data_IF_230750833631
#
_entry.id   IF_230750833631
#
_cell.length_a   1.000
_cell.length_b   1.000
_cell.length_c   1.000
_cell.angle_alpha   90.00
_cell.angle_beta   90.00
_cell.angle_gamma   90.00
#
_symmetry.space_group_name_H-M   'P 1'
#
loop_
_entity.id
_entity.type
_entity.pdbx_description
1 polymer ?
#
# COMPACT_ATOMS: atom_id res chain seq x y z
N UNK A 1 -22.24 25.77 10.19
CA UNK A 1 -20.79 25.08 10.03
C UNK A 1 -21.93 23.16 10.84
N UNK A 2 -21.36 22.32 10.09
CA UNK A 2 -21.29 21.15 9.78
C UNK A 2 -19.89 20.38 10.69
N UNK A 3 -19.54 20.53 12.19
CA UNK A 3 -18.59 20.71 12.47
C UNK A 3 -18.47 19.15 12.13
N UNK A 4 -16.56 18.42 12.17
CA UNK A 4 -15.78 17.66 11.17
C UNK A 4 -16.29 16.48 12.18
N UNK A 5 -16.65 15.15 11.88
CA UNK A 5 -18.02 14.30 13.19
C UNK A 5 -16.29 13.23 13.19
N UNK A 6 -15.63 13.50 11.89
CA UNK A 6 -13.95 12.54 12.48
C UNK A 6 -13.50 13.08 13.44
N UNK A 7 -13.12 11.84 14.25
CA UNK A 7 -12.56 12.33 15.44
C UNK A 7 -11.16 11.71 15.34
N UNK A 8 -9.72 11.48 15.73
CA UNK A 8 -8.55 11.16 16.01
C UNK A 8 -7.80 11.31 17.13
N UNK A 9 -8.26 9.88 18.06
CA UNK A 9 -7.41 10.26 19.31
C UNK A 9 -6.10 9.38 19.29
N UNK A 10 -4.92 10.45 19.43
CA UNK A 10 -3.57 10.39 19.93
C UNK A 10 -2.36 9.95 20.79
N UNK A 11 -2.63 8.23 21.10
CA UNK A 11 -1.65 7.60 22.13
C UNK A 11 -0.37 7.11 21.70
N UNK A 12 0.49 7.83 22.46
CA UNK A 12 1.99 7.79 22.32
C UNK A 12 2.22 6.39 23.47
N UNK A 13 2.69 5.45 23.02
CA UNK A 13 3.02 4.23 23.63
C UNK A 13 4.47 4.24 24.42
N UNK A 14 5.61 4.77 23.20
CA UNK A 14 7.10 4.71 23.61
C UNK A 14 7.45 6.41 22.97
N UNK A 15 8.17 6.49 24.22
CA UNK A 15 9.13 7.62 23.45
C UNK A 15 10.27 7.53 23.98
N UNK A 16 11.47 7.35 22.92
CA UNK A 16 12.57 7.12 23.07
C UNK A 16 13.84 8.36 21.94
N UNK A 17 14.91 8.43 22.56
CA UNK A 17 16.13 9.07 21.61
C UNK A 17 16.45 8.00 20.52
N UNK A 18 16.47 8.44 19.60
CA UNK A 18 16.77 7.66 18.01
C UNK A 18 18.06 7.63 18.14
N UNK A 19 18.84 6.52 17.98
CA UNK A 19 20.59 6.71 17.81
C UNK A 19 21.06 7.27 18.17
N UNK A 20 20.85 6.76 19.63
CA UNK A 20 21.31 6.96 21.16
C UNK A 20 21.39 8.06 21.50
N UNK A 21 20.32 9.45 20.95
CA UNK A 21 21.06 11.01 20.86
C UNK A 21 21.70 11.67 19.70
N UNK A 22 22.37 10.78 18.91
CA UNK A 22 23.08 11.69 17.95
C UNK A 22 22.67 12.42 17.19
N UNK A 23 23.56 13.33 17.20
CA UNK A 23 22.88 14.82 16.56
C UNK A 23 23.13 15.17 15.14
N UNK A 24 22.38 14.98 14.05
CA UNK A 24 22.62 15.22 12.56
C UNK A 24 22.67 16.60 12.38
N UNK A 25 23.25 16.94 12.62
CA UNK A 25 24.30 18.79 11.74
C UNK A 25 23.11 19.89 12.75
N UNK A 26 23.00 20.30 12.09
CA UNK A 26 22.55 21.53 12.82
C UNK A 26 21.18 21.40 12.91
N UNK A 27 20.43 20.60 12.87
CA UNK A 27 18.95 20.41 13.27
C UNK A 27 18.87 19.53 14.79
N UNK A 28 20.29 18.81 14.88
CA UNK A 28 20.35 17.96 16.66
C UNK A 28 19.72 16.74 16.25
N UNK A 29 19.32 16.40 17.73
CA UNK A 29 18.94 14.76 18.15
C UNK A 29 17.78 14.98 17.41
N UNK A 30 17.96 13.60 17.13
CA UNK A 30 16.02 12.93 16.73
C UNK A 30 15.54 12.27 18.09
N UNK A 31 14.37 11.81 18.18
CA UNK A 31 13.33 11.09 19.02
C UNK A 31 12.41 10.18 18.03
N UNK A 32 12.05 8.97 18.79
CA UNK A 32 11.14 8.34 17.75
C UNK A 32 9.58 8.15 18.93
N UNK A 33 8.75 8.53 18.21
CA UNK A 33 7.40 7.90 18.89
C UNK A 33 6.38 6.87 17.93
N UNK A 34 5.90 6.13 19.57
CA UNK A 34 5.30 4.55 18.57
C UNK A 34 4.12 5.05 19.79
N UNK A 35 3.12 4.00 18.99
CA UNK A 35 1.90 4.04 19.32
C UNK A 35 0.45 3.99 18.60
N UNK A 36 -0.50 4.10 19.17
CA UNK A 36 -1.69 3.76 18.19
C UNK A 36 -2.50 5.30 17.89
N UNK A 37 -3.23 5.41 16.96
CA UNK A 37 -4.39 6.10 16.16
C UNK A 37 -5.66 5.57 16.43
N UNK A 38 -6.83 5.77 17.31
CA UNK A 38 -7.88 5.37 17.50
C UNK A 38 -8.39 6.72 16.29
N UNK A 39 -9.45 6.16 15.34
CA UNK A 39 -10.24 6.86 14.87
C UNK A 39 -11.43 6.63 15.12
N UNK A 40 -12.63 7.71 14.78
CA UNK A 40 -13.91 7.62 14.65
C UNK A 40 -14.48 8.59 13.32
N UNK A 41 -15.36 7.90 12.73
CA UNK A 41 -16.36 8.89 11.44
C UNK A 41 -17.51 8.22 11.10
N UNK A 42 -17.85 9.01 10.92
CA UNK A 42 -19.54 8.97 10.27
C UNK A 42 -19.92 8.62 8.75
N UNK A 43 -20.74 7.42 8.94
CA UNK A 43 -20.49 6.80 7.28
C UNK A 43 -21.32 7.23 6.51
N UNK A 44 -21.75 8.54 6.97
CA UNK A 44 -23.32 9.20 6.18
C UNK A 44 -22.60 10.35 5.53
N UNK A 45 -21.65 10.98 6.00
CA UNK A 45 -20.97 12.07 5.04
C UNK A 45 -20.63 12.11 4.01
N UNK A 46 -20.42 13.13 3.42
CA UNK A 46 -19.34 13.22 2.10
C UNK A 46 -18.37 13.00 2.03
N UNK A 47 -17.41 13.19 3.20
CA UNK A 47 -16.41 12.86 3.21
C UNK A 47 -15.30 11.31 3.37
N UNK A 48 -16.70 10.43 3.53
CA UNK A 48 -16.53 9.07 3.45
C UNK A 48 -17.12 8.16 2.41
N UNK A 49 -17.87 9.74 1.54
CA UNK A 49 -18.49 8.59 0.23
C UNK A 49 -17.50 7.88 -0.50
N UNK A 50 -17.88 6.63 -1.29
CA UNK A 50 -16.82 5.78 -2.31
C UNK A 50 -16.38 4.96 -1.20
N UNK A 51 -16.17 4.70 0.09
CA UNK A 51 -15.56 3.65 1.16
C UNK A 51 -16.65 2.52 0.67
N UNK A 52 -16.45 1.69 0.66
CA UNK A 52 -17.42 0.13 0.19
C UNK A 52 -18.07 -0.20 1.45
N UNK A 53 -18.95 -0.66 1.20
CA UNK A 53 -20.01 -1.04 2.55
C UNK A 53 -19.63 -0.86 3.82
N UNK A 54 -19.04 0.88 4.10
CA UNK A 54 -19.17 1.79 5.13
C UNK A 54 -20.21 1.94 6.50
N UNK A 55 -21.55 2.02 5.09
CA UNK A 55 -23.23 2.43 5.48
C UNK A 55 -23.09 1.26 6.66
N UNK A 56 -22.61 -0.18 6.40
CA UNK A 56 -23.34 -1.58 6.63
C UNK A 56 -22.36 -2.01 8.55
N UNK A 57 -21.14 -1.07 7.85
CA UNK A 57 -20.49 -1.08 8.97
C UNK A 57 -20.92 -0.64 10.48
N UNK A 58 -20.67 -1.50 11.52
CA UNK A 58 -20.73 -1.02 13.11
C UNK A 58 -20.41 -0.03 13.28
N UNK A 59 -21.44 0.63 13.97
CA UNK A 59 -21.45 2.08 14.34
C UNK A 59 -21.67 1.86 16.32
N UNK A 60 -20.33 2.96 16.85
CA UNK A 60 -20.77 3.27 18.16
C UNK A 60 -22.08 4.06 18.72
N UNK A 61 -22.10 4.00 19.92
CA UNK A 61 -23.62 4.88 20.81
C UNK A 61 -23.76 6.42 20.17
N UNK A 62 -22.45 7.02 19.55
CA UNK A 62 -22.46 8.15 18.40
C UNK A 62 -22.45 8.05 17.26
N UNK A 63 -22.95 6.99 16.35
CA UNK A 63 -23.17 6.83 15.23
C UNK A 63 -22.01 6.64 14.39
N UNK A 64 -20.88 6.64 15.18
CA UNK A 64 -19.45 6.67 14.42
C UNK A 64 -18.65 5.23 14.20
N UNK A 65 -18.21 5.11 13.32
CA UNK A 65 -17.66 3.73 13.03
C UNK A 65 -16.03 3.93 13.30
N UNK A 66 -15.72 2.64 14.12
CA UNK A 66 -14.67 2.83 15.05
C UNK A 66 -13.47 2.13 14.15
N UNK A 67 -11.68 2.11 14.10
CA UNK A 67 -10.80 1.87 13.72
C UNK A 67 -9.62 2.20 14.58
N UNK A 68 -8.69 1.70 14.90
CA UNK A 68 -7.36 1.97 14.67
C UNK A 68 -6.13 1.12 14.26
N UNK A 69 -5.34 2.48 14.20
CA UNK A 69 -4.14 1.83 13.77
C UNK A 69 -2.74 2.44 14.56
N UNK A 70 -1.45 1.54 13.88
CA UNK A 70 -0.28 1.74 14.71
C UNK A 70 0.44 2.59 13.90
N UNK A 71 1.27 3.62 14.72
CA UNK A 71 1.52 4.79 13.90
C UNK A 71 3.39 4.90 14.46
N UNK A 72 4.01 4.99 13.62
CA UNK A 72 5.62 5.30 14.18
C UNK A 72 5.96 6.89 13.44
N UNK A 73 6.91 7.81 14.48
CA UNK A 73 6.87 8.91 13.75
C UNK A 73 8.95 9.29 14.23
N UNK A 74 9.45 9.31 13.64
CA UNK A 74 10.90 9.88 13.83
C UNK A 74 11.02 11.69 13.43
N UNK A 75 11.22 12.17 14.41
CA UNK A 75 11.30 13.48 14.79
C UNK A 75 12.32 14.49 15.08
N UNK A 76 12.74 15.64 14.65
CA UNK A 76 13.52 16.29 16.02
C UNK A 76 13.19 16.79 17.32
N UNK A 77 14.16 16.47 18.34
CA UNK A 77 13.76 16.76 19.39
C UNK A 77 13.45 17.88 19.52
N UNK A 78 14.07 18.72 19.08
CA UNK A 78 13.36 20.37 18.94
C UNK A 78 12.96 20.51 17.98
N UNK A 79 11.43 20.81 17.77
CA UNK A 79 10.98 20.74 16.84
C UNK A 79 11.11 21.97 15.67
N UNK A 80 11.41 22.96 16.25
CA UNK A 80 12.01 24.58 15.50
C UNK A 80 13.40 24.49 15.06
N UNK A 81 14.13 23.36 15.13
CA UNK A 81 15.37 23.13 14.45
C UNK A 81 14.79 21.91 13.45
N UNK A 82 13.56 21.71 13.14
CA UNK A 82 13.13 21.05 12.18
C UNK A 82 12.81 21.68 10.75
N UNK A 83 12.33 21.66 9.40
CA UNK A 83 11.93 21.85 8.18
C UNK A 83 10.44 22.33 8.42
N UNK A 84 9.74 22.00 9.20
CA UNK A 84 8.41 21.98 9.13
C UNK A 84 7.78 21.02 7.93
N UNK A 85 8.39 19.72 7.76
CA UNK A 85 7.95 19.18 6.66
C UNK A 85 7.39 18.07 7.50
N UNK A 86 6.71 17.38 6.88
CA UNK A 86 6.13 15.64 7.07
C UNK A 86 6.78 15.04 5.87
N UNK A 87 7.52 13.82 5.66
CA UNK A 87 7.56 13.07 4.86
C UNK A 87 7.00 11.86 5.19
N UNK A 88 5.85 11.47 4.70
CA UNK A 88 4.73 10.36 5.24
C UNK A 88 5.60 9.03 4.05
N UNK A 89 5.99 7.83 4.82
CA UNK A 89 6.02 6.31 4.19
C UNK A 89 5.07 5.52 4.34
N UNK A 90 3.91 5.51 3.35
CA UNK A 90 2.59 5.02 3.34
C UNK A 90 2.80 2.70 3.95
N UNK A 91 3.77 2.96 3.91
CA UNK A 91 4.51 1.37 4.48
C UNK A 91 4.36 0.13 3.53
N UNK A 92 5.34 -0.77 3.12
CA UNK A 92 4.58 -1.48 2.18
C UNK A 92 4.36 -2.68 2.82
N UNK A 93 2.97 -3.57 2.57
CA UNK A 93 2.64 -4.69 3.96
C UNK A 93 3.06 -4.53 4.99
N UNK A 94 2.73 -3.27 5.71
CA UNK A 94 3.10 -2.80 6.80
C UNK A 94 4.53 -2.43 7.49
N UNK A 95 5.36 -2.53 6.54
CA UNK A 95 7.05 -2.33 6.76
C UNK A 95 7.25 -1.22 6.49
N UNK A 96 8.13 -0.33 7.44
CA UNK A 96 8.98 0.90 7.30
C UNK A 96 9.86 0.36 6.36
N UNK A 97 10.31 1.39 5.20
CA UNK A 97 11.10 1.01 4.23
C UNK A 97 11.99 2.99 3.76
N UNK A 98 10.96 4.07 4.07
CA UNK A 98 11.76 5.00 3.79
C UNK A 98 13.46 5.18 4.41
N UNK A 99 13.73 5.11 5.33
CA UNK A 99 15.19 4.73 5.58
C UNK A 99 15.95 4.30 4.73
N UNK A 100 15.37 3.00 4.18
CA UNK A 100 16.44 2.02 3.74
C UNK A 100 16.64 2.82 2.67
N UNK A 101 15.73 3.41 1.83
CA UNK A 101 15.75 3.99 0.24
C UNK A 101 16.07 4.97 0.47
N UNK A 102 15.78 6.47 1.04
CA UNK A 102 16.80 7.50 1.47
C UNK A 102 17.81 7.39 1.99
N UNK A 103 18.34 7.40 3.23
CA UNK A 103 18.92 7.03 3.97
C UNK A 103 20.04 6.01 3.52
N UNK A 104 19.99 4.65 2.58
CA UNK A 104 20.85 3.87 2.59
C UNK A 104 20.83 2.48 3.69
N UNK A 105 20.37 3.10 5.02
CA UNK A 105 19.91 2.22 6.17
C UNK A 105 19.05 0.78 5.88
N UNK A 106 19.92 -0.25 6.90
CA UNK A 106 19.26 -1.43 6.46
C UNK A 106 17.88 -1.47 6.81
N UNK A 107 17.27 -2.79 6.68
CA UNK A 107 15.66 -2.97 6.32
C UNK A 107 15.27 -2.96 7.76
N UNK A 108 14.55 -2.52 8.28
CA UNK A 108 14.01 -2.18 9.67
C UNK A 108 12.19 -2.12 9.51
N UNK A 109 11.56 -2.40 10.87
CA UNK A 109 10.11 -2.27 11.21
C UNK A 109 10.43 -1.46 12.49
N UNK A 110 11.64 -1.39 13.12
CA UNK A 110 11.90 -1.09 14.48
C UNK A 110 13.45 -0.66 14.61
N UNK A 111 13.23 0.90 14.00
CA UNK A 111 14.59 1.40 13.32
C UNK A 111 14.68 2.33 15.09
N UNK A 112 16.05 1.81 15.53
CA UNK A 112 16.32 2.58 17.05
C UNK A 112 18.07 2.84 16.94
N UNK A 113 18.74 2.16 16.58
CA UNK A 113 20.33 2.38 16.56
C UNK A 113 20.75 3.43 15.66
N UNK A 114 21.74 4.11 15.82
CA UNK A 114 22.54 4.54 15.28
C UNK A 114 22.90 4.22 13.03
N UNK A 115 23.04 2.78 13.53
CA UNK A 115 23.47 2.19 12.13
C UNK A 115 21.39 2.30 11.30
N UNK A 116 20.46 2.15 11.71
CA UNK A 116 19.34 2.49 11.08
C UNK A 116 18.79 3.65 11.00
N UNK A 117 19.65 5.50 10.98
CA UNK A 117 19.78 5.96 10.62
C UNK A 117 20.47 6.06 9.06
N UNK A 118 21.45 4.98 9.02
CA UNK A 118 22.30 4.65 7.71
C UNK A 118 22.79 6.00 7.79
N UNK A 119 22.69 7.16 6.29
CA UNK A 119 23.79 8.14 6.03
C UNK A 119 23.20 9.36 6.88
N UNK A 120 21.83 9.63 6.97
CA UNK A 120 20.83 10.22 8.19
C UNK A 120 20.46 11.48 7.36
N UNK A 121 20.26 11.02 5.83
CA UNK A 121 19.84 12.09 4.82
C UNK A 121 18.75 13.00 5.06
N UNK A 122 17.88 12.51 5.36
CA UNK A 122 16.28 13.10 5.94
C UNK A 122 16.42 14.04 7.30
N UNK A 123 17.63 13.10 8.01
CA UNK A 123 17.43 13.94 9.51
C UNK A 123 18.08 15.15 9.93
N UNK A 124 19.63 15.54 8.67
CA UNK A 124 20.13 16.92 8.60
C UNK A 124 19.53 17.66 7.74
N UNK A 125 18.16 16.92 7.14
CA UNK A 125 17.36 17.89 6.52
C UNK A 125 16.42 18.39 7.11
N UNK A 126 15.95 17.78 8.86
CA UNK A 126 15.12 18.65 9.45
C UNK A 126 13.96 18.03 9.02
N UNK A 127 13.34 16.72 8.52
CA UNK A 127 12.05 16.49 8.75
C UNK A 127 11.85 15.59 9.33
N UNK A 128 10.17 15.96 9.45
CA UNK A 128 9.63 14.38 10.30
C UNK A 128 8.77 13.21 9.52
N UNK A 129 9.60 12.16 9.65
CA UNK A 129 9.22 10.97 9.46
C UNK A 129 8.55 10.25 9.29
N UNK A 130 6.78 10.28 8.91
CA UNK A 130 5.88 9.93 9.45
C UNK A 130 5.60 8.43 9.09
N UNK A 131 4.76 7.31 9.42
CA UNK A 131 4.52 6.25 9.27
C UNK A 131 3.18 5.59 10.23
N UNK A 132 1.65 5.12 9.54
CA UNK A 132 0.71 5.04 9.77
C UNK A 132 0.36 3.69 9.19
N UNK A 133 -0.17 2.59 9.87
CA UNK A 133 -0.79 1.26 9.61
C UNK A 133 -2.05 2.11 8.47
N UNK A 134 -1.72 1.41 7.28
CA UNK A 134 -3.23 1.77 6.33
C UNK A 134 -3.73 0.37 5.67
N UNK A 135 -3.22 -0.56 5.99
CA UNK A 135 -3.65 -1.59 5.84
C UNK A 135 -4.30 -2.67 6.31
N UNK A 136 -5.74 -2.96 6.30
CA UNK A 136 -6.34 -3.20 7.39
C UNK A 136 -6.32 -4.79 7.13
N UNK A 137 -5.99 -6.02 6.26
CA UNK A 137 -5.78 -7.47 5.85
C UNK A 137 -4.80 -8.00 6.67
N UNK A 138 -4.06 -7.22 7.22
CA UNK A 138 -2.19 -7.24 7.55
C UNK A 138 -2.87 -8.13 8.88
N UNK A 139 -1.58 -9.45 8.98
CA UNK A 139 -2.28 -10.06 10.46
C UNK A 139 -0.93 -9.58 10.93
N UNK A 140 -0.16 -9.66 12.30
CA UNK A 140 0.72 -9.11 13.07
C UNK A 140 1.72 -10.11 13.11
N UNK A 141 3.05 -9.77 12.94
CA UNK A 141 4.50 -10.35 13.21
C UNK A 141 5.51 -9.36 12.37
N UNK A 142 6.86 -9.70 12.65
CA UNK A 142 7.93 -9.17 12.23
C UNK A 142 7.82 -7.67 12.31
N UNK A 143 7.34 -7.32 14.01
CA UNK A 143 7.09 -5.68 13.92
C UNK A 143 6.31 -4.98 13.03
N UNK A 144 5.57 -5.11 11.56
CA UNK A 144 5.10 -4.82 11.16
C UNK A 144 3.89 -4.40 11.51
N UNK A 145 3.08 -2.96 11.03
CA UNK A 145 2.32 -1.88 11.43
C UNK A 145 0.87 -2.53 11.18
N UNK A 146 -0.20 -2.56 11.81
CA UNK A 146 -1.36 -3.25 11.41
C UNK A 146 -2.60 -2.06 11.91
N UNK A 147 -3.67 -2.59 10.95
CA UNK A 147 -4.57 -1.39 10.58
C UNK A 147 -5.85 -2.54 11.43
N UNK A 148 -6.61 -2.30 12.59
CA UNK A 148 -7.56 -3.08 12.80
C UNK A 148 -8.56 -2.14 12.09
N UNK A 149 -9.71 -2.59 11.37
CA UNK A 149 -10.95 -2.65 10.60
C UNK A 149 -11.87 -3.09 11.16
N UNK A 150 -13.42 -2.58 11.19
CA UNK A 150 -14.25 -3.63 11.26
C UNK A 150 -14.45 -4.09 10.09
N UNK A 151 -15.14 -5.76 10.43
CA UNK A 151 -15.82 -5.93 9.32
C UNK A 151 -16.96 -5.96 9.29
N UNK A 152 -17.91 -6.27 8.17
CA UNK A 152 -19.03 -5.94 7.70
C UNK A 152 -20.68 -7.24 8.42
N UNK A 153 -21.07 -7.63 9.16
CA UNK A 153 -21.57 -8.77 9.81
C UNK A 153 -22.57 -9.41 8.73
N UNK A 154 -22.61 -10.46 8.60
CA UNK A 154 -24.28 -11.32 7.64
C UNK A 154 -23.85 -10.98 6.37
N UNK A 155 -23.48 -10.03 5.65
CA UNK A 155 -22.82 -9.60 4.23
C UNK A 155 -22.15 -11.06 3.56
N UNK A 156 -22.29 -11.59 2.63
CA UNK A 156 -22.19 -12.82 2.03
C UNK A 156 -21.49 -12.36 0.23
N UNK A 157 -20.42 -12.88 -0.30
CA UNK A 157 -20.13 -12.64 -2.02
C UNK A 157 -19.16 -13.71 -2.28
N UNK A 158 -19.10 -13.98 -3.29
CA UNK A 158 -18.16 -15.14 -4.21
C UNK A 158 -16.66 -13.74 -3.69
N UNK A 159 -15.65 -14.89 -3.70
CA UNK A 159 -14.56 -14.81 -3.57
C UNK A 159 -13.71 -15.94 -4.45
N UNK A 160 -12.63 -14.85 -5.17
CA UNK A 160 -11.54 -15.67 -5.98
C UNK A 160 -10.24 -15.46 -5.55
N UNK A 161 -9.69 -16.94 -5.71
CA UNK A 161 -8.00 -16.78 -4.72
C UNK A 161 -7.41 -17.62 -5.83
N UNK A 162 -6.33 -17.19 -6.49
CA UNK A 162 -4.87 -17.91 -7.07
C UNK A 162 -3.84 -18.38 -6.70
N UNK A 163 -3.31 -19.84 -6.41
CA UNK A 163 -2.31 -20.22 -5.96
C UNK A 163 -1.25 -20.49 -6.78
N UNK A 164 -0.16 -20.63 -6.70
CA UNK A 164 0.55 -21.03 -7.53
C UNK A 164 2.09 -21.54 -6.66
N UNK A 165 2.09 -22.86 -6.21
CA UNK A 165 3.08 -23.47 -5.41
C UNK A 165 4.38 -23.68 -6.21
N UNK A 166 5.60 -23.05 -5.16
CA UNK A 166 6.96 -22.72 -6.11
C UNK A 166 7.67 -24.08 -5.62
N UNK A 167 7.09 -25.18 -4.86
CA UNK A 167 7.89 -26.12 -4.19
C UNK A 167 7.02 -27.12 -4.21
N UNK A 168 7.62 -28.49 -4.48
CA UNK A 168 6.45 -29.80 -3.75
C UNK A 168 6.29 -29.71 -2.38
N UNK A 169 5.44 -30.45 -1.82
CA UNK A 169 5.00 -30.60 -0.49
C UNK A 169 4.23 -29.87 0.52
N UNK A 170 4.09 -28.61 -0.36
CA UNK A 170 2.88 -27.64 -0.25
C UNK A 170 1.28 -28.64 0.09
N UNK A 171 0.87 -28.75 1.10
CA UNK A 171 -0.64 -29.04 1.19
C UNK A 171 -2.10 -28.29 2.03
N UNK A 172 -1.18 -26.73 1.96
CA UNK A 172 -2.46 -25.86 2.60
C UNK A 172 -2.00 -24.82 1.97
N UNK A 173 -3.16 -23.64 1.95
CA UNK A 173 -2.84 -22.88 1.56
C UNK A 173 -4.12 -21.45 2.48
N UNK A 174 -3.25 -20.73 3.27
CA UNK A 174 -4.97 -19.62 3.62
C UNK A 174 -5.18 -19.30 2.13
N UNK A 175 -6.56 -18.91 2.33
CA UNK A 175 -7.47 -18.33 1.66
C UNK A 175 -7.57 -17.18 1.37
N UNK A 176 -6.29 -16.15 1.70
CA UNK A 176 -5.83 -14.72 1.22
C UNK A 176 -4.83 -15.07 0.30
N UNK A 177 -3.87 -16.42 -0.18
CA UNK A 177 -2.89 -16.59 -0.40
C UNK A 177 -1.60 -16.73 0.05
N UNK A 178 -1.31 -15.70 1.34
CA UNK A 178 -0.15 -15.55 2.12
C UNK A 178 -0.28 -15.49 3.55
N UNK A 179 0.10 -15.92 4.40
CA UNK A 179 0.25 -16.18 5.56
C UNK A 179 0.04 -14.85 6.34
N UNK A 180 0.59 -13.92 5.78
CA UNK A 180 0.39 -12.24 6.58
C UNK A 180 -0.63 -11.88 6.45
N UNK A 181 -1.94 -12.08 5.50
CA UNK A 181 -2.89 -11.51 5.38
C UNK A 181 -4.04 -12.64 5.52
N UNK A 182 -4.77 -11.51 5.94
CA UNK A 182 -6.33 -12.21 7.11
C UNK A 182 -7.40 -12.72 5.10
N UNK A 183 -7.31 -13.71 5.51
CA UNK A 183 -8.27 -14.77 4.44
C UNK A 183 -9.77 -14.10 4.42
N UNK A 184 -10.96 -13.87 3.66
CA UNK A 184 -12.03 -13.85 3.76
C UNK A 184 -12.55 -15.06 3.99
N UNK A 185 -13.25 -15.45 5.27
CA UNK A 185 -13.94 -16.82 6.00
C UNK A 185 -14.92 -17.46 5.12
N UNK A 186 -14.70 -18.69 4.57
CA UNK A 186 -15.91 -19.36 3.67
C UNK A 186 -17.11 -19.38 4.68
N UNK A 187 -18.63 -19.22 3.95
CA UNK A 187 -20.01 -19.74 5.00
C UNK A 187 -20.04 -21.04 4.81
N UNK A 188 -19.09 -21.69 3.91
CA UNK A 188 -19.74 -23.09 4.06
C UNK A 188 -18.17 -23.81 3.81
N UNK A 189 -18.35 -25.29 4.48
CA UNK A 189 -16.89 -25.92 4.61
C UNK A 189 -17.08 -27.10 3.74
N UNK A 190 -18.65 -27.33 3.16
CA UNK A 190 -18.82 -28.00 1.96
C UNK A 190 -18.10 -27.81 1.07
N UNK A 191 -17.18 -29.19 0.48
CA UNK A 191 -16.22 -28.26 -1.01
C UNK A 191 -16.99 -28.32 -2.12
N UNK A 192 -18.53 -29.25 -2.24
CA UNK A 192 -19.47 -28.51 -3.39
C UNK A 192 -19.88 -27.52 -3.26
N UNK A 193 -19.94 -27.07 -2.34
CA UNK A 193 -20.26 -25.47 -2.65
C UNK A 193 -19.29 -24.19 -3.19
N UNK A 194 -17.94 -24.77 -3.12
CA UNK A 194 -17.01 -23.97 -4.02
C UNK A 194 -16.81 -24.68 -5.37
N UNK A 195 -15.66 -23.93 -5.59
CA UNK A 195 -15.18 -24.71 -7.27
C UNK A 195 -13.52 -24.36 -7.08
N UNK A 196 -12.90 -25.36 -6.96
CA UNK A 196 -11.54 -25.56 -7.29
C UNK A 196 -10.85 -26.07 -8.77
N UNK A 197 -10.14 -25.61 -9.32
CA UNK A 197 -9.60 -25.44 -10.73
C UNK A 197 -8.15 -25.74 -10.65
N UNK A 198 -7.35 -25.87 -11.98
CA UNK A 198 -5.96 -25.70 -11.88
C UNK A 198 -6.08 -25.77 -13.29
N UNK A 199 -4.98 -24.96 -13.87
CA UNK A 199 -4.31 -24.94 -15.16
C UNK A 199 -2.59 -24.80 -15.39
N UNK A 200 -2.06 -24.93 -16.60
CA UNK A 200 -0.84 -24.20 -16.49
C UNK A 200 -0.44 -23.05 -16.65
N UNK A 201 -0.73 -22.47 -17.93
CA UNK A 201 -0.88 -21.09 -18.26
C UNK A 201 -1.81 -20.14 -17.83
N UNK A 202 -2.58 -18.94 -18.01
CA UNK A 202 -3.36 -18.15 -17.53
C UNK A 202 -4.99 -18.76 -18.50
N UNK A 203 -4.44 -18.53 -19.56
CA UNK A 203 -5.54 -18.82 -20.63
C UNK A 203 -5.79 -20.13 -21.31
N UNK A 204 -4.98 -21.01 -20.06
CA UNK A 204 -5.24 -22.63 -20.98
C UNK A 204 -6.73 -22.78 -20.01
N UNK A 205 -7.55 -23.77 -20.68
CA UNK A 205 -8.80 -24.27 -19.77
C UNK A 205 -8.29 -24.62 -18.73
N UNK A 206 -9.69 -24.37 -17.57
CA UNK A 206 -9.42 -25.24 -16.35
C UNK A 206 -10.22 -26.32 -15.92
N UNK A 207 -9.11 -27.12 -15.49
CA UNK A 207 -9.23 -28.41 -15.20
C UNK A 207 -9.64 -28.33 -13.52
N UNK A 208 -11.13 -28.94 -13.50
CA UNK A 208 -12.02 -28.81 -12.09
C UNK A 208 -11.37 -30.48 -11.25
N UNK A 209 -11.37 -30.00 -10.47
CA UNK A 209 -10.48 -30.72 -9.02
C UNK A 209 -11.78 -30.83 -8.73
N UNK A 210 -12.13 -32.37 -7.95
CA UNK A 210 -13.07 -33.26 -7.65
C UNK A 210 -13.04 -32.45 -5.58
N UNK A 211 -14.70 -32.37 -5.94
CA UNK A 211 -14.77 -31.96 -4.35
C UNK A 211 -14.03 -32.55 -3.49
N UNK A 212 -14.23 -34.27 -3.43
CA UNK A 212 -13.54 -35.30 -2.51
C UNK A 212 -11.70 -35.15 -2.23
N UNK A 213 -10.92 -34.53 -3.62
CA UNK A 213 -9.94 -34.60 -3.71
C UNK A 213 -9.41 -32.93 -2.61
N UNK A 214 -10.15 -32.59 -2.19
CA UNK A 214 -9.73 -30.95 -1.10
C UNK A 214 -10.70 -30.76 0.20
N UNK A 215 -10.25 -30.01 0.50
CA UNK A 215 -11.15 -29.65 2.05
C UNK A 215 -10.73 -28.08 2.14
N UNK A 216 -11.79 -27.59 3.22
CA UNK A 216 -11.22 -26.43 3.81
C UNK A 216 -11.41 -26.94 5.50
N UNK A 217 -9.73 -26.67 4.83
CA UNK A 217 -9.18 -27.50 6.32
C UNK A 217 -7.59 -26.45 7.05
N UNK A 218 -6.94 -26.64 7.72
CA UNK A 218 -5.77 -26.01 8.13
C UNK A 218 -4.71 -27.64 8.57
N UNK A 219 -3.35 -27.77 8.48
CA UNK A 219 -2.24 -28.38 9.09
C UNK A 219 -2.16 -27.75 10.42
N UNK A 220 -2.56 -28.15 11.53
CA UNK A 220 -1.89 -27.98 12.38
C UNK A 220 -0.78 -28.85 12.79
N UNK A 221 0.45 -28.67 13.69
CA UNK A 221 1.49 -29.37 13.97
C UNK A 221 1.76 -29.32 15.22
N UNK A 222 2.67 -29.89 16.13
CA UNK A 222 2.59 -29.47 17.74
C UNK A 222 3.63 -30.76 18.44
N UNK A 223 4.30 -30.38 19.21
CA UNK A 223 4.74 -31.34 20.06
C UNK A 223 3.43 -32.85 20.67
N UNK A 224 3.79 -34.09 20.45
CA UNK A 224 3.01 -35.06 20.96
C UNK A 224 2.53 -35.05 22.10
N UNK A 225 1.95 -35.67 22.63
CA UNK A 225 1.58 -35.56 24.35
C UNK A 225 2.59 -36.64 25.26
N UNK A 226 3.44 -37.57 24.37
CA UNK A 226 4.92 -38.14 25.28
C UNK A 226 5.90 -37.40 25.04
N UNK A 227 5.77 -36.08 24.48
CA UNK A 227 7.46 -35.33 23.83
C UNK A 227 7.94 -36.15 22.92
N UNK A 228 7.72 -37.62 22.21
CA UNK A 228 8.46 -38.57 21.28
C UNK A 228 8.75 -38.49 19.99
N UNK A 229 7.62 -37.29 19.95
CA UNK A 229 7.83 -36.51 17.86
C UNK A 229 6.70 -35.59 17.75
N UNK A 230 6.45 -34.89 16.48
CA UNK A 230 5.79 -33.90 16.17
C UNK A 230 4.63 -34.13 15.68
N UNK A 231 3.03 -34.44 16.39
CA UNK A 231 1.99 -34.80 16.10
C UNK A 231 1.63 -33.43 15.06
N UNK A 232 0.56 -34.67 13.71
CA UNK A 232 0.01 -33.51 12.99
C UNK A 232 -1.64 -33.98 13.07
N UNK A 233 -2.38 -32.78 12.92
CA UNK A 233 -3.86 -33.02 12.57
C UNK A 233 -4.12 -32.29 11.60
N UNK A 234 -5.21 -32.47 10.89
CA UNK A 234 -5.83 -31.82 9.95
C UNK A 234 -7.52 -31.60 10.70
N UNK A 235 -7.51 -29.89 10.71
CA UNK A 235 -8.15 -29.35 11.70
C UNK A 235 -9.74 -28.64 10.50
N UNK A 236 -10.64 -28.52 10.39
CA UNK A 236 -11.93 -27.97 9.63
C UNK A 236 -11.63 -26.45 9.51
N UNK A 237 -11.43 -25.68 8.63
CA UNK A 237 -11.23 -24.33 9.01
C UNK A 237 -11.57 -23.25 7.79
N UNK A 238 -12.55 -22.67 7.83
CA UNK A 238 -12.95 -21.48 6.95
C UNK A 238 -12.22 -20.76 6.16
N UNK A 239 -10.38 -20.93 6.67
CA UNK A 239 -10.09 -19.57 6.85
C UNK A 239 -8.49 -19.88 5.63
N UNK A 240 -9.15 -21.44 5.14
CA UNK A 240 -7.43 -22.36 4.83
C UNK A 240 -8.13 -23.64 3.76
N UNK A 241 -7.32 -23.77 2.74
CA UNK A 241 -7.50 -24.70 1.86
C UNK A 241 -6.75 -26.27 2.21
N UNK A 242 -6.74 -26.92 2.00
CA UNK A 242 -5.78 -28.29 2.40
C UNK A 242 -6.42 -28.78 0.96
N UNK A 243 -5.47 -29.29 0.64
CA UNK A 243 -5.48 -30.64 -0.64
C UNK A 243 -4.17 -32.06 -0.55
N UNK A 244 -4.76 -33.14 0.44
CA UNK A 244 -3.93 -34.08 0.55
C UNK A 244 -3.07 -34.77 -0.15
N UNK A 245 -3.16 -34.64 -1.00
CA UNK A 245 -1.92 -35.10 -2.28
C UNK A 245 -0.94 -34.17 -2.41
N UNK A 246 -1.14 -32.97 -1.53
CA UNK A 246 -0.28 -31.63 -2.05
C UNK A 246 -0.91 -30.83 -3.60
N UNK A 247 -0.48 -29.69 -3.46
CA UNK A 247 -0.23 -29.00 -4.63
C UNK A 247 1.14 -29.05 -5.49
N UNK A 248 0.63 -29.27 -7.24
CA UNK A 248 1.72 -29.64 -7.68
C UNK A 248 2.58 -27.87 -8.15
N UNK A 249 3.52 -27.91 -8.17
CA UNK A 249 4.50 -26.53 -8.30
C UNK A 249 4.20 -26.23 -10.31
N UNK A 250 4.28 -25.45 -9.86
CA UNK A 250 3.83 -24.60 -11.57
C UNK A 250 2.46 -24.55 -12.28
N UNK A 251 1.82 -24.82 -11.50
CA UNK A 251 0.32 -25.47 -11.52
C UNK A 251 0.03 -23.66 -10.76
N UNK A 252 -1.38 -22.77 -11.87
CA UNK A 252 -2.00 -21.85 -11.30
C UNK A 252 -3.42 -22.76 -10.70
N UNK A 253 -3.49 -22.98 -9.46
CA UNK A 253 -4.97 -23.77 -8.66
C UNK A 253 -6.17 -22.15 -8.65
N UNK A 254 -6.64 -22.27 -8.99
CA UNK A 254 -8.12 -21.47 -8.44
C UNK A 254 -9.31 -21.57 -7.76
N UNK A 255 -9.30 -21.25 -6.35
CA UNK A 255 -10.62 -21.71 -6.08
C UNK A 255 -11.26 -20.43 -6.12
N UNK A 256 -12.58 -20.59 -6.00
CA UNK A 256 -13.72 -19.20 -6.19
C UNK A 256 -15.06 -20.30 -5.21
N UNK A 257 -15.34 -19.59 -4.21
CA UNK A 257 -15.96 -19.53 -2.81
C UNK A 257 -17.05 -18.50 -2.62
N UNK A 258 -17.72 -18.57 -1.56
CA UNK A 258 -18.92 -17.62 -1.18
C UNK A 258 -18.09 -17.09 0.13
N UNK A 259 -17.33 -16.30 0.66
CA UNK A 259 -16.77 -15.41 1.72
C UNK A 259 -17.85 -14.79 2.16
N UNK A 260 -17.90 -14.42 3.68
CA UNK A 260 -18.35 -13.77 4.26
C UNK A 260 -17.69 -12.59 5.20
N UNK A 261 -18.80 -11.46 5.98
CA UNK A 261 -18.12 -10.26 6.66
C UNK A 261 -16.78 -10.00 6.28
N UNK A 262 -16.80 -9.39 5.46
CA UNK A 262 -15.48 -8.67 4.55
C UNK A 262 -15.12 -7.36 5.84
N UNK A 263 -13.74 -6.69 5.81
CA UNK A 263 -13.77 -5.67 5.94
C UNK A 263 -13.84 -4.26 4.91
N UNK A 264 -14.18 -3.32 6.11
CA UNK A 264 -14.27 -2.18 5.10
C UNK A 264 -12.58 -1.10 5.11
N UNK A 265 -12.11 -1.91 3.77
CA UNK A 265 -10.42 -1.88 3.89
C UNK A 265 -10.30 -0.52 2.93
N UNK A 266 -11.37 0.80 2.52
CA UNK A 266 -11.44 1.65 2.09
C UNK A 266 -11.02 2.02 3.19
N UNK A 267 -11.49 2.05 4.70
CA UNK A 267 -10.96 3.07 5.77
C UNK A 267 -9.49 3.54 5.90
N UNK A 268 -8.68 2.69 5.27
CA UNK A 268 -7.55 2.53 5.68
C UNK A 268 -6.90 4.12 4.52
N UNK A 269 -7.76 4.72 3.68
CA UNK A 269 -7.71 5.88 2.81
C UNK A 269 -8.00 7.12 3.85
N UNK A 270 -8.84 6.75 4.49
CA UNK A 270 -9.81 7.74 5.55
C UNK A 270 -8.53 7.76 7.25
N UNK A 271 -8.15 6.71 6.85
CA UNK A 271 -6.97 7.04 8.19
C UNK A 271 -5.56 7.47 7.75
N UNK A 272 -4.82 7.39 6.72
CA UNK A 272 -4.06 7.90 6.23
C UNK A 272 -4.44 9.45 6.27
N UNK A 273 -5.67 9.89 5.71
CA UNK A 273 -5.96 10.84 5.36
C UNK A 273 -6.42 12.03 6.87
N UNK A 274 -6.78 11.47 7.64
CA UNK A 274 -7.49 12.43 8.73
C UNK A 274 -6.16 11.85 9.71
N UNK A 275 -5.52 11.30 9.90
CA UNK A 275 -3.99 11.28 10.45
C UNK A 275 -2.98 12.45 9.85
N UNK A 276 -2.82 12.59 8.90
CA UNK A 276 -2.04 13.85 8.72
C UNK A 276 -2.50 14.56 8.17
N UNK A 277 -4.05 14.86 8.19
CA UNK A 277 -4.14 16.06 8.48
C UNK A 277 -4.73 16.13 10.23
N UNK A 278 -4.40 15.64 10.87
CA UNK A 278 -4.65 15.81 12.32
C UNK A 278 -2.96 16.44 12.59
N UNK A 279 -2.18 15.54 11.87
CA UNK A 279 -0.64 16.40 12.48
C UNK A 279 -0.23 17.42 11.61
N UNK A 280 -0.70 17.74 10.71
CA UNK A 280 -0.91 19.87 9.84
C UNK A 280 -1.63 20.33 10.65
N UNK A 281 -2.82 20.24 11.48
CA UNK A 281 -3.45 21.39 11.19
C UNK A 281 -4.23 21.44 12.97
N UNK A 282 -4.41 20.43 13.73
CA UNK A 282 -4.36 20.12 14.90
C UNK A 282 -3.73 20.98 15.54
N UNK A 283 -3.64 21.21 17.04
CA UNK A 283 -2.96 21.84 18.10
C UNK A 283 -1.78 21.47 17.89
N UNK A 284 -0.75 22.10 17.54
CA UNK A 284 1.17 21.48 17.04
C UNK A 284 1.58 20.54 18.56
N UNK A 285 1.29 21.06 19.48
CA UNK A 285 1.40 20.20 21.31
C UNK A 285 0.76 18.82 21.28
N UNK A 286 -0.04 18.22 20.74
CA UNK A 286 -1.13 17.33 20.60
C UNK A 286 -0.12 16.01 19.75
N UNK A 287 1.08 16.35 18.99
CA UNK A 287 1.93 15.57 18.18
C UNK A 287 3.28 15.59 18.56
N UNK A 288 3.87 17.15 19.43
CA UNK A 288 4.71 17.93 19.51
C UNK A 288 5.69 17.84 18.22
N UNK A 289 5.03 17.90 16.95
CA UNK A 289 5.89 18.30 15.76
C UNK A 289 6.15 19.61 15.85
N UNK A 290 5.53 20.59 16.66
CA UNK A 290 5.96 22.35 16.22
C UNK A 290 4.50 22.74 14.98
N UNK A 291 5.14 23.06 13.88
CA UNK A 291 4.04 23.75 13.03
C UNK A 291 4.61 23.27 11.69
N UNK A 292 3.53 22.78 11.09
CA UNK A 292 3.78 21.82 9.66
C UNK A 292 3.51 22.65 8.78
N UNK A 293 4.13 22.81 7.28
CA UNK A 293 4.04 23.66 6.39
C UNK A 293 3.30 22.97 5.18
N UNK A 294 4.29 21.84 5.11
CA UNK A 294 4.15 21.23 3.93
C UNK A 294 3.77 19.41 4.31
N UNK A 295 2.88 18.72 3.74
CA UNK A 295 3.51 17.16 3.57
C UNK A 295 3.60 16.66 2.34
N UNK A 296 4.42 15.42 2.29
CA UNK A 296 4.66 14.52 1.21
C UNK A 296 4.51 13.33 1.33
N UNK A 297 3.91 12.52 0.54
CA UNK A 297 4.22 10.89 0.78
C UNK A 297 5.11 10.38 -0.60
N UNK A 298 5.49 9.29 0.33
CA UNK A 298 6.03 8.06 -0.70
C UNK A 298 5.66 6.61 -0.43
N UNK A 299 5.74 5.96 -1.96
CA UNK A 299 5.23 4.32 -1.67
C UNK A 299 5.45 3.65 -2.32
N UNK A 300 6.40 2.48 -2.24
CA UNK A 300 7.04 1.73 -3.47
C UNK A 300 5.76 0.20 -3.70
N UNK A 301 6.10 -0.07 -4.77
CA UNK A 301 5.05 -1.04 -5.46
C UNK A 301 3.64 -0.88 -4.95
N UNK A 302 3.27 -2.00 -4.30
CA UNK A 302 1.68 -1.62 -3.86
C UNK A 302 1.35 -0.39 -2.91
N UNK A 303 2.34 0.20 -2.45
CA UNK A 303 2.11 1.75 -1.55
C UNK A 303 2.10 2.60 -2.61
N UNK A 304 2.64 2.45 -3.98
CA UNK A 304 2.81 4.12 -5.04
C UNK A 304 1.29 3.70 -5.88
N UNK A 305 0.66 2.59 -5.68
CA UNK A 305 -1.04 2.25 -6.55
C UNK A 305 -1.73 2.51 -4.90
N UNK A 306 -1.03 2.76 -4.27
CA UNK A 306 -2.35 3.16 -2.84
C UNK A 306 -2.13 4.60 -3.10
N UNK A 307 -1.39 5.27 -3.19
CA UNK A 307 -0.85 7.15 -3.53
C UNK A 307 -2.10 7.09 -4.42
N UNK A 308 -2.15 6.86 -5.67
CA UNK A 308 -2.83 6.97 -6.52
C UNK A 308 -4.07 6.48 -6.40
N UNK A 309 -4.46 5.54 -5.96
CA UNK A 309 -5.89 5.68 -5.59
C UNK A 309 -6.45 6.43 -4.59
N UNK A 310 -5.82 6.68 -3.45
CA UNK A 310 -5.76 7.69 -2.74
C UNK A 310 -5.83 9.03 -3.59
N UNK A 311 -5.36 9.95 -4.20
CA UNK A 311 -5.31 10.84 -4.85
C UNK A 311 -6.52 10.75 -5.80
N UNK A 312 -6.95 9.86 -6.68
CA UNK A 312 -7.88 9.22 -7.76
C UNK A 312 -9.38 9.30 -7.18
N UNK A 313 -9.63 8.75 -6.00
CA UNK A 313 -10.79 8.71 -4.77
C UNK A 313 -10.91 10.04 -4.20
N UNK A 314 -10.00 11.16 -4.12
CA UNK A 314 -10.18 12.12 -3.55
C UNK A 314 -9.92 12.13 -2.10
N UNK A 315 -8.94 11.71 -1.85
CA UNK A 315 -9.04 11.44 -0.14
C UNK A 315 -7.77 12.55 0.37
N UNK A 316 -6.88 12.95 -0.82
CA UNK A 316 -6.35 14.08 -0.60
C UNK A 316 -6.64 15.27 0.03
N UNK A 317 -8.40 15.50 -0.26
CA UNK A 317 -9.17 16.27 0.86
C UNK A 317 -9.47 15.74 1.63
N UNK A 318 -9.34 16.64 2.76
CA UNK A 318 -9.49 16.16 4.53
C UNK A 318 -11.19 16.40 4.31
N UNK A 319 -11.55 16.19 5.91
CA UNK A 319 -13.25 16.08 5.60
C UNK A 319 -13.65 17.96 5.89
N UNK A 320 -12.72 18.59 5.60
CA UNK A 320 -12.84 19.96 6.05
C UNK A 320 -12.62 20.80 4.33
N UNK A 321 -12.18 19.80 3.49
CA UNK A 321 -11.73 20.20 2.26
C UNK A 321 -10.69 20.93 1.89
N UNK A 322 -9.56 20.27 2.98
CA UNK A 322 -8.01 20.81 2.98
C UNK A 322 -7.35 19.52 2.76
N UNK A 323 -5.82 20.39 1.88
CA UNK A 323 -5.54 19.54 1.22
C UNK A 323 -4.70 18.81 1.92
N UNK A 324 -4.49 17.62 2.15
CA UNK A 324 -3.70 16.59 3.05
C UNK A 324 -2.24 16.98 2.68
N UNK A 325 -2.04 16.68 1.42
CA UNK A 325 -0.41 16.56 0.84
C UNK A 325 -0.17 17.08 -0.27
N UNK A 326 1.19 18.09 -0.11
CA UNK A 326 1.43 19.00 -0.96
C UNK A 326 1.50 18.57 -2.32
N UNK A 327 2.62 17.05 -1.96
CA UNK A 327 3.76 16.33 -3.24
C UNK A 327 3.35 14.73 -3.14
N UNK A 328 2.77 14.22 -3.52
CA UNK A 328 3.44 12.20 -2.98
C UNK A 328 4.15 11.91 -4.93
N UNK A 329 5.11 10.92 -4.38
CA UNK A 329 5.57 10.54 -4.93
C UNK A 329 5.51 8.73 -5.07
N UNK A 330 4.70 8.14 -6.18
CA UNK A 330 4.33 6.82 -5.91
C UNK A 330 6.00 6.31 -6.81
N UNK A 331 6.50 5.88 -6.35
CA UNK A 331 7.97 4.91 -6.67
C UNK A 331 7.16 3.22 -7.13
N UNK A 332 7.75 2.78 -8.65
CA UNK A 332 7.40 1.60 -9.09
C UNK A 332 6.01 0.92 -8.70
N UNK A 333 5.14 2.30 -9.26
CA UNK A 333 3.55 1.47 -9.06
C UNK A 333 3.18 0.94 -10.13
N UNK A 334 3.56 0.86 -11.66
CA UNK A 334 2.85 0.66 -12.72
C UNK A 334 1.98 1.97 -13.06
N UNK A 335 0.95 1.83 -14.18
CA UNK A 335 -0.16 2.21 -14.22
C UNK A 335 -1.53 2.25 -13.60
N UNK A 336 -1.48 1.21 -12.49
CA UNK A 336 -2.74 0.30 -11.72
C UNK A 336 -2.86 1.20 -10.23
N UNK A 337 -3.93 1.50 -9.52
CA UNK A 337 -4.16 1.78 -8.52
C UNK A 337 -4.33 0.65 -7.40
N UNK A 338 -4.73 0.51 -6.26
CA UNK A 338 -5.53 -0.06 -5.43
C UNK A 338 -6.62 -0.12 -5.65
N UNK A 339 -7.47 -0.91 -5.34
CA UNK A 339 -8.78 -1.47 -5.27
C UNK A 339 -9.47 -1.88 -3.88
N UNK A 340 -8.77 -1.06 -2.38
CA UNK A 340 -9.47 -1.30 -1.25
C UNK A 340 -11.00 -0.92 -1.09
N UNK A 341 -11.63 -0.15 -2.31
CA UNK A 341 -12.83 0.28 -2.29
C UNK A 341 -13.54 -1.01 -3.30
N UNK A 342 -13.70 -2.16 -2.70
CA UNK A 342 -14.23 -3.34 -3.11
C UNK A 342 -14.46 -4.22 -2.37
N UNK A 343 -15.76 -4.76 -2.53
CA UNK A 343 -16.34 -5.94 -1.40
C UNK A 343 -15.29 -7.16 -1.36
N UNK A 344 -14.71 -7.74 -0.80
CA UNK A 344 -14.00 -8.83 -0.20
C UNK A 344 -12.42 -8.37 -1.09
N UNK A 345 -11.92 -7.11 -1.13
CA UNK A 345 -10.96 -6.76 -1.96
C UNK A 345 -9.50 -7.53 -1.22
N UNK A 346 -8.83 -7.52 -1.33
CA UNK A 346 -7.09 -8.38 -0.95
C UNK A 346 -6.21 -7.75 -1.26
N UNK A 347 -5.75 -6.36 -0.34
CA UNK A 347 -4.79 -5.53 -0.30
C UNK A 347 -3.41 -6.33 -0.67
N UNK A 348 -3.05 -7.37 -0.78
CA UNK A 348 -1.49 -7.85 -1.25
C UNK A 348 -1.53 -8.42 -2.10
N UNK A 349 -3.26 -8.76 -2.96
CA UNK A 349 -2.75 -9.80 -4.71
C UNK A 349 -2.79 -8.05 -5.42
N UNK A 350 -1.82 -8.65 -6.53
CA UNK A 350 -1.14 -7.72 -7.21
C UNK A 350 -2.34 -7.26 -8.49
N UNK A 351 -1.69 -6.47 -9.05
CA UNK A 351 -2.60 -6.40 -10.78
C UNK A 351 -1.71 -8.09 -11.51
N UNK A 352 -2.73 -7.74 -12.77
CA UNK A 352 -2.07 -9.26 -13.42
C UNK A 352 -0.86 -9.08 -13.54
N UNK A 353 0.30 -9.99 -13.41
CA UNK A 353 1.29 -10.64 -13.97
C UNK A 353 1.55 -11.26 -15.02
N UNK A 354 2.66 -11.89 -15.28
CA UNK A 354 2.93 -12.50 -16.49
C UNK A 354 2.09 -13.80 -16.71
N UNK A 355 2.12 -14.85 -15.78
CA UNK A 355 0.96 -15.82 -15.13
C UNK A 355 -0.48 -16.01 -14.06
N UNK A 356 -0.37 -14.74 -13.31
CA UNK A 356 -0.85 -14.52 -12.29
C UNK A 356 -1.93 -13.19 -11.63
N UNK A 357 -2.89 -13.36 -11.13
CA UNK A 357 -3.88 -12.44 -10.95
C UNK A 357 -4.51 -11.40 -11.85
N UNK A 358 -4.40 -11.72 -13.22
CA UNK A 358 -5.45 -11.02 -14.50
C UNK A 358 -6.30 -10.77 -14.11
N UNK A 359 -7.22 -11.32 -13.26
CA UNK A 359 -8.60 -10.83 -13.12
C UNK A 359 -9.15 -10.27 -11.92
N UNK A 360 -7.63 -9.56 -11.03
CA UNK A 360 -8.00 -8.38 -9.81
C UNK A 360 -8.22 -7.22 -11.05
N UNK A 361 -8.90 -6.47 -10.06
CA UNK A 361 -9.37 -5.08 -11.18
C UNK A 361 -8.34 -3.84 -10.69
N UNK A 362 -6.58 -4.56 -10.51
CA UNK A 362 -5.86 -3.26 -9.88
C UNK A 362 -5.52 -2.24 -11.48
N UNK A 363 -5.68 -2.79 -12.32
CA UNK A 363 -5.00 -1.92 -13.84
C UNK A 363 -6.41 -1.52 -14.40
N UNK A 364 -6.93 -1.26 -13.53
CA UNK A 364 -8.25 -0.14 -14.27
C UNK A 364 -8.11 1.38 -14.82
N UNK A 365 -8.82 2.15 -16.05
CA UNK A 365 -8.54 2.86 -16.53
C UNK A 365 -9.31 4.24 -15.21
N UNK A 366 -8.99 5.14 -15.15
CA UNK A 366 -7.72 5.71 -15.59
C UNK A 366 -6.68 5.47 -15.14
N UNK A 367 -5.59 5.46 -16.24
CA UNK A 367 -4.17 5.80 -15.67
C UNK A 367 -2.97 6.75 -15.93
N UNK A 368 -3.67 7.35 -16.47
CA UNK A 368 -2.57 8.87 -16.55
C UNK A 368 -3.26 10.04 -15.59
N UNK A 369 -2.00 10.66 -14.67
CA UNK A 369 -2.81 12.26 -13.95
C UNK A 369 -3.54 13.10 -15.02
N UNK A 370 -3.37 13.22 -15.89
CA UNK A 370 -4.21 14.32 -16.58
C UNK A 370 -5.21 13.48 -17.45
N UNK A 371 -6.45 14.17 -17.47
CA UNK A 371 -7.67 13.33 -18.41
C UNK A 371 -6.97 12.64 -19.90
N UNK A 372 -7.42 11.69 -20.08
CA UNK A 372 -6.96 11.00 -21.22
C UNK A 372 -8.88 10.39 -21.36
N UNK A 373 -9.06 9.86 -22.61
CA UNK A 373 -9.86 8.72 -23.48
C UNK A 373 -9.50 7.54 -23.57
N UNK A 374 -10.39 6.64 -22.62
CA UNK A 374 -10.35 5.23 -23.26
C UNK A 374 -10.97 4.84 -24.39
N UNK A 375 -9.91 4.62 -25.43
CA UNK A 375 -10.65 4.41 -26.87
C UNK A 375 -11.28 2.98 -26.74
N UNK A 376 -11.37 2.33 -26.14
CA UNK A 376 -12.19 0.63 -26.07
C UNK A 376 -13.53 1.46 -25.68
N UNK A 377 -13.90 1.80 -24.47
CA UNK A 377 -15.39 2.16 -24.00
C UNK A 377 -15.47 3.74 -24.05
N UNK A 378 -14.97 4.56 -24.03
CA UNK A 378 -15.32 6.11 -24.71
C UNK A 378 -14.73 6.94 -23.77
N UNK A 379 -14.57 6.03 -22.41
CA UNK A 379 -14.86 7.07 -20.95
C UNK A 379 -13.69 7.81 -21.21
N UNK A 380 -13.81 9.13 -20.05
CA UNK A 380 -13.16 10.16 -20.21
C UNK A 380 -12.62 10.45 -18.55
N UNK A 381 -11.76 10.17 -17.88
CA UNK A 381 -11.19 10.64 -16.53
C UNK A 381 -9.56 11.17 -16.48
N UNK A 382 -9.45 11.39 -15.15
CA UNK A 382 -7.81 11.38 -14.75
C UNK A 382 -7.57 11.23 -13.13
N UNK A 383 -6.45 10.63 -12.88
CA UNK A 383 -5.95 10.60 -11.13
C UNK A 383 -6.14 12.43 -10.62
N UNK A 384 -6.00 12.98 -11.72
CA UNK A 384 -5.88 14.34 -10.98
C UNK A 384 -7.09 15.54 -11.68
N UNK A 385 -7.90 15.48 -11.11
CA UNK A 385 -9.32 15.99 -10.94
C UNK A 385 -9.95 16.96 -10.08
N UNK A 386 -9.56 17.45 -9.15
CA UNK A 386 -9.35 18.20 -8.16
C UNK A 386 -8.41 19.47 -7.53
N UNK A 387 -8.46 20.11 -8.41
CA UNK A 387 -6.89 20.94 -8.56
C UNK A 387 -6.60 22.03 -6.85
N UNK A 388 -8.05 22.12 -6.61
CA UNK A 388 -7.67 22.24 -4.67
C UNK A 388 -7.16 21.77 -4.16
N UNK A 389 -7.13 20.56 -4.41
CA UNK A 389 -6.69 19.54 -3.16
C UNK A 389 -5.43 18.73 -3.93
N UNK A 390 -5.71 18.93 -5.65
CA UNK A 390 -4.74 18.00 -6.10
C UNK A 390 -3.20 18.18 -6.03
N UNK A 391 -2.37 17.05 -5.32
CA UNK A 391 -1.08 17.23 -5.15
C UNK A 391 -0.02 17.17 -6.26
N UNK A 392 1.22 17.80 -6.01
CA UNK A 392 2.12 17.79 -7.21
C UNK A 392 2.94 16.41 -7.06
N UNK A 393 3.27 15.57 -8.66
CA UNK A 393 3.36 14.33 -8.69
C UNK A 393 4.63 14.16 -9.25
N UNK A 394 5.49 13.18 -8.71
CA UNK A 394 6.79 12.68 -8.89
C UNK A 394 6.34 11.22 -8.75
N UNK A 395 6.59 10.48 -10.32
CA UNK A 395 6.25 9.33 -10.54
C UNK A 395 7.42 8.49 -10.96
N UNK A 396 8.14 8.10 -10.33
CA UNK A 396 9.62 7.39 -10.45
C UNK A 396 9.25 5.55 -10.96
N UNK A 397 9.78 4.65 -11.85
CA UNK A 397 9.69 3.47 -11.71
C UNK A 397 11.02 3.17 -12.89
N UNK A 398 11.15 1.37 -12.28
CA UNK A 398 11.67 0.50 -13.05
C UNK A 398 11.62 0.53 -14.30
N UNK A 399 12.70 -0.75 -15.83
CA UNK A 399 12.34 -1.06 -16.45
C UNK A 399 10.86 -2.08 -16.41
N UNK A 400 11.05 -2.76 -15.39
CA UNK A 400 10.01 -3.88 -15.10
C UNK A 400 8.61 -3.01 -15.54
N UNK A 401 8.36 -2.35 -14.37
CA UNK A 401 6.65 -1.86 -14.73
C UNK A 401 6.39 -0.75 -15.79
N UNK A 402 7.79 -0.65 -16.87
CA UNK A 402 7.50 0.39 -17.95
C UNK A 402 6.91 -0.83 -18.89
N UNK A 403 7.37 -2.13 -18.66
CA UNK A 403 7.33 -3.12 -20.02
C UNK A 403 5.50 -3.96 -19.09
N UNK A 404 5.85 -4.26 -18.09
CA UNK A 404 4.85 -5.28 -17.62
C UNK A 404 3.77 -4.94 -16.86
N UNK A 405 3.69 -3.17 -16.47
CA UNK A 405 2.30 -3.20 -15.42
C UNK A 405 1.74 -1.96 -16.38
N UNK A 406 1.80 -1.98 -17.31
CA UNK A 406 0.65 -1.14 -18.11
C UNK A 406 1.24 0.23 -18.32
N UNK A 407 2.47 0.51 -17.41
CA UNK A 407 3.10 1.91 -17.62
C UNK A 407 3.63 2.86 -18.50
N UNK A 408 3.70 1.99 -19.67
CA UNK A 408 2.91 2.70 -20.80
C UNK A 408 2.10 3.06 -21.27
N UNK A 409 1.04 2.73 -21.05
CA UNK A 409 -0.72 3.63 -20.92
C UNK A 409 -0.43 5.04 -19.95
N UNK A 410 0.59 5.28 -19.54
CA UNK A 410 0.56 7.06 -18.69
C UNK A 410 1.29 7.81 -19.34
N UNK A 411 2.67 8.21 -20.09
CA UNK A 411 2.78 8.85 -20.71
C UNK A 411 2.29 8.65 -21.95
N UNK A 412 1.31 8.02 -22.28
CA UNK A 412 1.24 7.78 -24.16
C UNK A 412 -0.49 8.68 -24.26
N UNK A 413 0.01 9.71 -24.18
CA UNK A 413 -1.83 10.64 -25.34
C UNK A 413 -1.63 9.88 -26.37
N UNK A 414 -3.06 8.61 -26.95
CA UNK A 414 -3.56 9.12 -28.27
C UNK A 414 -3.29 10.63 -28.54
N UNK A 415 -2.92 11.33 -29.48
CA UNK A 415 -2.87 12.59 -30.00
C UNK A 415 -2.68 13.81 -29.06
N UNK A 416 -1.00 14.11 -28.86
CA UNK A 416 -0.88 15.81 -27.86
C UNK A 416 -1.38 16.57 -28.65
N UNK A 417 -2.78 17.41 -28.06
CA UNK A 417 -2.80 18.38 -27.60
C UNK A 417 -2.46 19.02 -26.42
N UNK A 418 -1.03 19.83 -25.80
CA UNK A 418 -1.18 20.06 -24.54
C UNK A 418 -1.34 21.64 -24.71
N UNK A 419 -2.31 22.01 -23.63
CA UNK A 419 -2.88 23.05 -22.93
C UNK A 419 -2.99 23.11 -21.63
N UNK A 420 -2.01 23.44 -21.10
CA UNK A 420 -1.74 23.97 -20.05
C UNK A 420 -2.23 23.47 -18.85
N UNK A 421 -1.87 22.91 -17.97
CA UNK A 421 -1.36 22.39 -16.08
C UNK A 421 -1.22 21.52 -15.75
N UNK A 422 -1.06 20.89 -14.44
CA UNK A 422 0.45 21.36 -13.49
C UNK A 422 1.53 20.26 -13.65
N UNK A 423 2.84 20.45 -13.40
CA UNK A 423 3.83 19.53 -13.98
C UNK A 423 3.72 18.12 -13.35
N UNK A 424 4.00 17.31 -14.05
CA UNK A 424 4.12 15.85 -13.73
C UNK A 424 5.45 15.50 -14.20
N UNK A 425 6.45 15.40 -13.07
CA UNK A 425 7.87 15.12 -13.90
C UNK A 425 7.43 13.32 -13.89
N UNK A 426 7.99 12.63 -15.40
CA UNK A 426 8.39 11.27 -15.37
C UNK A 426 9.57 10.55 -15.57
N UNK A 427 9.70 10.05 -14.48
CA UNK A 427 11.45 9.51 -14.54
C UNK A 427 11.48 7.78 -14.66
N UNK A 428 12.39 7.56 -16.11
CA UNK A 428 12.06 5.97 -16.23
C UNK A 428 13.69 5.85 -16.29
N UNK A 429 14.08 4.44 -15.88
CA UNK A 429 15.92 4.36 -16.13
C UNK A 429 15.88 3.24 -15.93
N UNK A 430 16.81 2.30 -16.34
CA UNK A 430 17.01 1.23 -16.08
C UNK A 430 17.60 0.78 -14.30
N UNK A 431 17.20 -0.10 -13.57
CA UNK A 431 17.79 0.03 -12.58
C UNK A 431 19.23 -1.29 -13.00
N UNK A 432 20.22 -0.72 -13.12
CA UNK A 432 21.38 -1.73 -13.01
C UNK A 432 21.88 -1.59 -11.48
N UNK A 433 21.84 -3.01 -11.15
CA UNK A 433 21.97 -3.83 -9.80
C UNK A 433 23.33 -3.62 -10.36
N UNK A 434 24.14 -3.03 -9.25
CA UNK A 434 25.92 -3.67 -9.08
C UNK A 434 25.91 -4.85 -8.13
N UNK A 435 26.57 -6.12 -8.75
CA UNK A 435 26.88 -7.00 -8.26
C UNK A 435 27.90 -7.21 -8.23
N UNK A 436 28.88 -7.17 -6.83
CA UNK A 436 30.25 -8.14 -7.30
C UNK A 436 30.77 -8.63 -7.64
N UNK A 437 30.50 -8.68 -9.11
CA UNK A 437 31.37 -10.57 -9.37
C UNK A 437 32.58 -9.95 -10.74
N UNK A 438 34.00 -9.94 -10.33
CA UNK A 438 35.19 -9.73 -10.79
C UNK A 438 34.87 -10.92 -12.22
N UNK A 439 34.72 -9.63 -13.41
CA UNK A 439 35.25 -10.51 -14.77
C UNK A 439 35.89 -9.55 -15.47
N UNK A 440 36.50 -9.25 -16.15
CA UNK A 440 37.28 -8.59 -16.84
C UNK A 440 36.39 -8.98 -18.10
N UNK A 441 35.97 -7.83 -18.77
CA UNK A 441 35.22 -7.93 -20.21
C UNK A 441 34.94 -6.64 -20.82
N UNK A 442 35.95 -6.21 -21.52
CA UNK A 442 35.42 -4.85 -22.43
C UNK A 442 34.36 -4.93 -23.47
N UNK A 443 33.03 -4.21 -23.53
CA UNK A 443 32.60 -3.88 -24.40
C UNK A 443 31.64 -2.48 -24.36
N UNK A 444 31.82 -2.48 -25.83
CA UNK A 444 31.94 -0.97 -26.53
C UNK A 444 30.30 0.30 -25.97
N UNK A 445 30.51 1.29 -25.86
CA UNK A 445 29.49 2.14 -25.57
C UNK A 445 28.59 2.12 -27.16
N UNK A 446 27.65 1.86 -27.05
CA UNK A 446 26.70 2.51 -28.34
C UNK A 446 25.85 3.30 -27.20
N UNK A 447 25.90 4.81 -27.77
CA UNK A 447 25.44 5.76 -26.72
C UNK A 447 23.83 6.03 -27.40
N UNK A 448 22.95 6.29 -26.47
CA UNK A 448 21.20 7.06 -26.86
C UNK A 448 21.41 8.02 -26.36
N UNK A 449 21.34 9.04 -27.21
CA UNK A 449 21.10 10.64 -26.67
C UNK A 449 20.07 10.52 -26.35
N UNK A 450 19.47 11.63 -24.86
CA UNK A 450 17.97 11.60 -24.36
C UNK A 450 18.38 13.10 -24.10
N UNK A 451 17.59 13.95 -25.03
CA UNK A 451 17.62 15.30 -24.18
C UNK A 451 16.50 15.62 -23.78
N UNK A 452 16.14 16.51 -23.00
CA UNK A 452 17.38 17.33 -22.05
C UNK A 452 16.05 18.47 -21.28
N UNK A 453 16.71 19.09 -20.14
CA UNK A 453 16.31 19.73 -19.41
C UNK A 453 16.03 21.86 -20.71
N UNK A 454 14.98 21.97 -20.22
CA UNK A 454 15.44 23.21 -20.13
C UNK A 454 15.76 24.39 -19.08
N UNK A 455 16.76 24.64 -19.16
CA UNK A 455 17.43 25.84 -18.21
C UNK A 455 17.01 27.19 -19.12
N UNK A 456 16.29 28.24 -18.90
CA UNK A 456 15.83 29.15 -19.91
C UNK A 456 17.37 30.08 -19.73
N UNK A 457 17.37 30.53 -21.15
CA UNK A 457 18.42 31.45 -21.07
C UNK A 457 17.47 32.59 -20.96
N UNK A 458 18.43 33.78 -20.52
CA UNK A 458 18.10 35.22 -20.46
C UNK A 458 17.62 35.70 -21.83
N UNK A 459 16.73 36.89 -22.17
CA UNK A 459 16.82 37.55 -22.93
C UNK A 459 17.92 38.66 -23.04
N UNK A 460 18.85 38.83 -24.06
CA UNK A 460 19.22 40.18 -24.27
C UNK A 460 19.00 40.12 -25.91
N UNK A 461 18.39 41.37 -26.25
CA UNK A 461 17.99 41.70 -27.66
C UNK A 461 19.06 42.39 -28.76
N UNK A 462 19.18 41.84 -30.01
CA UNK A 462 20.46 42.18 -30.98
C UNK A 462 20.22 43.57 -31.28
N UNK A 463 20.67 44.64 -31.29
CA UNK A 463 21.35 45.75 -32.32
C UNK A 463 22.61 45.15 -32.07
#
# INVERSE_FOLDING_TARGET
>A
MAGTTNRVEFSVAERFPFADGHEFGAVGAYERLVGRAHFAVDPHVPAQKGITDIDQAPVDAMGLVRFAGDFSILKPVDPERGNRRIFFDYGNRGNKRILQFFNDAPASNDPRTFEHAGNGFLMRRGYAIVWLAWQGDLLPGNGRMVLDLPTVPAVTGPVRVEYIPDRRGITTYPLSGHASTRSHPAVSLDPREARLTRRRYPDDPRIPLPPESWRFARVERGAGLDNQGAEQAIIPSDTHIHIPAGFEPGWIYELVYTGRDPLVLGLGHAAVRDFVSFLRYSDPDAARLGTIDKAYAWGRSQTGRCIRDFVYRGFNADASGRKVFDGVLPHVAGAGRKWLNHRFANAVVSGGQQYEDHFNPADTFPFSYAETTDHLTGRRDAILKRPETDPLVIHTQTATEYCGAARSCIPTPAAMTCRSRPACAFISGPARSISPTRSRGRWSAASAKIFSIPLRPRCCSAR
#
